data_IF_773386848080
#
_entry.id   IF_773386848080
#
_cell.length_a   1.000
_cell.length_b   1.000
_cell.length_c   1.000
_cell.angle_alpha   90.00
_cell.angle_beta   90.00
_cell.angle_gamma   90.00
#
_symmetry.space_group_name_H-M   'P 1'
#
loop_
_entity.id
_entity.type
_entity.pdbx_description
1 polymer ?
#
# COMPACT_ATOMS: atom_id res chain seq x y z
N UNK A 1 -10.83 -14.14 -41.80
CA UNK A 1 -9.63 -13.94 -40.92
C UNK A 1 -8.64 -12.75 -41.32
N UNK A 2 -8.43 -12.47 -42.22
CA UNK A 2 -7.54 -11.20 -42.55
C UNK A 2 -7.35 -9.85 -41.91
N UNK A 3 -8.71 -9.01 -42.22
CA UNK A 3 -9.07 -7.95 -41.35
C UNK A 3 -8.41 -7.58 -39.97
N UNK A 4 -8.79 -9.01 -38.99
CA UNK A 4 -8.41 -8.72 -37.34
C UNK A 4 -7.01 -8.75 -37.69
N UNK A 5 -6.14 -9.19 -38.27
CA UNK A 5 -4.63 -8.65 -38.11
C UNK A 5 -4.29 -7.50 -38.64
N UNK A 6 -5.04 -7.25 -39.65
CA UNK A 6 -4.78 -5.94 -40.49
C UNK A 6 -4.92 -4.79 -38.99
N UNK A 7 -5.99 -4.90 -38.19
CA UNK A 7 -6.23 -3.91 -37.27
C UNK A 7 -5.58 -4.17 -35.92
N UNK A 8 -4.84 -5.52 -35.68
CA UNK A 8 -4.16 -5.72 -34.38
C UNK A 8 -2.47 -4.80 -34.90
N UNK A 9 -2.01 -5.01 -35.88
CA UNK A 9 -1.21 -4.68 -36.47
C UNK A 9 -0.91 -2.81 -36.95
N UNK A 10 -2.42 -2.37 -36.54
CA UNK A 10 -1.90 -0.84 -36.95
C UNK A 10 -2.13 -0.32 -35.42
N UNK A 11 -2.74 -1.23 -34.77
CA UNK A 11 -2.89 -0.85 -32.78
C UNK A 11 -1.46 -0.65 -32.70
N UNK A 12 -0.66 -2.27 -32.96
CA UNK A 12 0.54 -2.14 -32.19
C UNK A 12 1.63 -1.68 -32.74
N UNK A 13 1.27 -1.08 -34.06
CA UNK A 13 2.35 0.63 -34.69
C UNK A 13 1.79 1.68 -33.90
N UNK A 14 0.99 1.81 -33.38
CA UNK A 14 0.34 3.09 -32.80
C UNK A 14 0.60 3.09 -31.06
N UNK A 15 0.87 2.35 -30.52
CA UNK A 15 1.06 1.66 -29.01
C UNK A 15 2.27 2.18 -29.61
N UNK A 16 3.21 1.29 -30.69
CA UNK A 16 5.01 2.07 -30.36
C UNK A 16 5.18 3.10 -30.70
N UNK A 17 4.42 4.16 -31.71
CA UNK A 17 4.51 5.18 -32.63
C UNK A 17 4.38 6.06 -30.94
N UNK A 18 3.28 5.98 -30.03
CA UNK A 18 3.19 6.64 -28.70
C UNK A 18 4.59 6.58 -27.66
N UNK A 19 4.92 5.05 -27.43
CA UNK A 19 6.04 4.82 -26.42
C UNK A 19 7.21 5.84 -27.25
N UNK A 20 7.44 5.76 -28.22
CA UNK A 20 8.57 6.69 -28.88
C UNK A 20 8.27 8.14 -28.46
N UNK A 21 7.30 8.66 -28.45
CA UNK A 21 7.05 10.06 -28.77
C UNK A 21 7.10 10.39 -26.84
N UNK A 22 6.72 9.83 -26.17
CA UNK A 22 7.21 9.83 -24.76
C UNK A 22 8.16 9.83 -24.11
N UNK A 23 8.97 9.10 -24.67
CA UNK A 23 10.33 8.55 -24.66
C UNK A 23 11.53 10.07 -24.98
N UNK A 24 11.37 10.14 -26.07
CA UNK A 24 11.93 11.44 -26.55
C UNK A 24 11.47 13.03 -26.23
N UNK A 25 10.98 13.39 -25.33
CA UNK A 25 10.66 14.37 -24.78
C UNK A 25 11.56 15.51 -24.88
N UNK A 26 12.38 16.16 -25.24
CA UNK A 26 13.26 17.08 -24.25
C UNK A 26 13.87 17.29 -23.12
N UNK A 27 15.52 16.80 -23.58
CA UNK A 27 16.38 16.68 -22.33
C UNK A 27 16.68 18.31 -23.07
N UNK A 28 16.00 19.50 -22.33
CA UNK A 28 16.63 20.89 -22.55
C UNK A 28 17.42 21.36 -20.79
N UNK A 29 18.24 20.65 -21.33
CA UNK A 29 19.84 20.68 -20.62
C UNK A 29 20.17 22.39 -20.42
N UNK A 30 19.91 23.38 -19.73
CA UNK A 30 20.04 24.54 -19.64
C UNK A 30 21.73 24.89 -19.02
N UNK A 31 22.48 25.05 -19.45
CA UNK A 31 23.75 25.23 -18.87
C UNK A 31 24.15 26.51 -18.70
N UNK A 32 23.55 27.37 -17.86
CA UNK A 32 23.61 28.43 -17.46
C UNK A 32 24.48 28.80 -15.96
N UNK A 33 26.28 28.71 -16.61
CA UNK A 33 26.98 28.99 -15.24
C UNK A 33 26.84 30.83 -14.84
N UNK A 34 26.86 30.90 -13.80
CA UNK A 34 27.27 32.11 -13.60
C UNK A 34 26.79 32.78 -11.98
N UNK A 35 27.91 32.72 -10.69
CA UNK A 35 28.40 34.56 -10.26
C UNK A 35 27.80 34.48 -8.59
N UNK A 36 28.44 33.99 -7.68
CA UNK A 36 28.69 35.04 -6.61
C UNK A 36 27.57 35.99 -5.74
N UNK A 37 27.54 35.67 -4.50
CA UNK A 37 27.87 36.45 -3.23
C UNK A 37 27.03 37.90 -2.32
N UNK A 38 26.33 38.08 -1.42
CA UNK A 38 27.04 38.31 -0.31
C UNK A 38 25.95 38.37 1.01
N UNK A 39 26.70 38.22 1.94
CA UNK A 39 26.32 38.32 2.99
C UNK A 39 25.04 39.26 3.74
N UNK A 40 24.68 38.84 4.69
CA UNK A 40 24.05 39.85 5.79
C UNK A 40 23.35 39.23 7.28
N UNK A 41 24.32 38.40 8.49
CA UNK A 41 24.39 39.24 9.82
C UNK A 41 22.90 39.50 9.91
N UNK A 42 22.57 38.47 11.55
CA UNK A 42 22.32 38.83 13.04
C UNK A 42 22.62 38.24 13.64
N UNK A 43 23.46 38.77 14.77
CA UNK A 43 23.75 37.48 16.03
C UNK A 43 22.78 37.73 17.11
N UNK A 44 22.29 36.43 17.94
CA UNK A 44 22.61 36.79 19.59
C UNK A 44 22.71 35.41 20.06
N UNK A 45 23.66 35.29 20.97
CA UNK A 45 24.21 34.65 21.93
C UNK A 45 23.29 34.98 23.24
N UNK A 46 23.31 33.79 23.89
CA UNK A 46 22.59 33.93 25.24
C UNK A 46 22.86 32.61 25.74
N UNK A 47 24.04 32.63 26.83
CA UNK A 47 24.24 31.06 27.63
C UNK A 47 22.79 31.03 28.56
N UNK A 48 22.60 30.29 29.00
CA UNK A 48 22.12 29.51 29.86
C UNK A 48 22.28 28.43 30.17
N UNK A 49 23.62 28.06 31.02
CA UNK A 49 23.88 26.99 31.99
C UNK A 49 22.73 26.58 32.80
N UNK A 50 22.68 25.42 32.46
CA UNK A 50 21.09 24.45 33.61
C UNK A 50 22.15 23.14 33.75
N UNK A 51 22.53 22.70 35.06
CA UNK A 51 23.19 21.51 35.15
C UNK A 51 21.58 21.03 35.80
N UNK A 52 21.04 20.20 34.76
CA UNK A 52 19.82 18.76 34.49
C UNK A 52 20.41 17.53 35.03
N UNK A 53 20.28 17.18 36.87
CA UNK A 53 20.55 15.70 36.97
C UNK A 53 19.76 14.92 36.09
N UNK A 54 20.53 13.96 35.27
CA UNK A 54 20.30 13.16 34.78
C UNK A 54 19.27 11.89 35.84
N UNK A 55 18.05 12.12 36.04
CA UNK A 55 17.12 11.04 36.79
C UNK A 55 17.08 10.27 35.44
N UNK A 56 17.54 9.01 35.66
CA UNK A 56 17.14 8.01 34.51
C UNK A 56 16.17 7.85 34.48
N UNK A 57 15.03 8.04 33.69
CA UNK A 57 13.61 7.39 33.34
C UNK A 57 13.72 6.22 33.26
N UNK A 58 13.15 5.29 33.28
CA UNK A 58 12.66 3.86 33.04
C UNK A 58 12.77 3.53 31.61
N UNK A 59 13.93 3.36 30.43
CA UNK A 59 13.12 3.28 29.06
C UNK A 59 11.77 1.91 28.85
N UNK A 60 10.55 2.46 28.48
CA UNK A 60 9.76 1.97 28.48
C UNK A 60 10.67 0.47 27.68
N UNK A 61 10.03 -0.78 28.56
CA UNK A 61 9.86 -2.01 27.90
C UNK A 61 9.19 -1.71 26.47
N UNK A 62 10.15 -1.89 25.61
CA UNK A 62 9.21 -2.49 23.80
C UNK A 62 8.61 -3.53 24.16
N UNK A 63 7.19 -3.18 24.46
CA UNK A 63 5.78 -4.13 24.36
C UNK A 63 6.22 -4.62 23.40
N UNK A 64 6.01 -6.19 22.97
CA UNK A 64 6.48 -6.83 21.49
C UNK A 64 5.04 -6.49 20.86
N UNK A 65 5.30 -5.14 20.00
CA UNK A 65 4.37 -5.07 19.03
C UNK A 65 4.51 -6.42 18.10
N UNK A 66 3.82 -6.18 17.56
CA UNK A 66 3.29 -7.08 15.94
C UNK A 66 4.55 -7.13 15.54
N UNK A 67 5.51 -8.29 15.19
CA UNK A 67 6.54 -8.03 14.01
C UNK A 67 6.33 -7.10 13.20
N UNK A 68 7.50 -6.14 12.40
CA UNK A 68 6.48 -5.95 11.20
C UNK A 68 6.52 -6.59 9.95
N UNK A 69 5.31 -6.63 9.46
CA UNK A 69 4.77 -7.49 7.94
C UNK A 69 4.51 -8.57 8.72
N UNK A 70 3.65 -8.51 9.73
CA UNK A 70 3.02 -9.54 10.26
C UNK A 70 1.24 -9.24 9.62
N UNK A 71 0.50 -10.03 9.40
CA UNK A 71 -0.98 -10.04 9.71
C UNK A 71 -1.43 -11.19 10.65
N UNK A 72 -1.86 -10.35 11.75
CA UNK A 72 -2.25 -11.12 13.07
C UNK A 72 -3.77 -11.25 13.21
N UNK A 73 -4.21 -12.36 13.38
CA UNK A 73 -5.94 -12.85 13.85
C UNK A 73 -5.59 -13.18 15.26
N UNK A 74 -6.02 -12.43 16.06
CA UNK A 74 -5.58 -13.09 17.79
C UNK A 74 -4.72 -12.98 17.28
N UNK A 75 -3.40 -14.77 18.17
CA UNK A 75 -2.10 -14.90 18.41
C UNK A 75 -1.34 -15.71 16.70
N UNK A 76 -2.84 -15.49 15.80
CA UNK A 76 -2.61 -16.40 14.57
C UNK A 76 -1.60 -15.39 13.43
N UNK A 77 -0.66 -15.74 12.75
CA UNK A 77 -0.23 -15.11 11.96
C UNK A 77 -0.87 -15.55 10.34
N UNK A 78 -1.62 -14.30 9.68
CA UNK A 78 -2.67 -15.25 8.74
C UNK A 78 -1.30 -15.26 7.25
N UNK A 79 -0.50 -14.79 7.31
CA UNK A 79 0.57 -14.52 6.12
C UNK A 79 1.48 -16.17 6.60
N UNK A 80 1.37 -16.70 7.16
CA UNK A 80 1.74 -18.13 7.96
C UNK A 80 1.42 -19.17 6.91
N UNK A 81 2.32 -19.86 6.04
CA UNK A 81 2.25 -20.54 5.05
C UNK A 81 1.50 -22.15 6.04
N UNK A 82 1.08 -22.78 4.94
CA UNK A 82 -0.11 -23.60 5.43
C UNK A 82 -1.36 -22.98 6.73
N UNK A 83 -1.59 -22.12 6.76
CA UNK A 83 -2.21 -21.33 8.00
C UNK A 83 -3.77 -22.18 7.22
N UNK A 84 -4.45 -22.26 8.08
CA UNK A 84 -6.45 -22.97 7.80
C UNK A 84 -7.36 -21.38 8.56
N UNK A 85 -7.52 -20.72 7.94
CA UNK A 85 -8.26 -19.45 8.45
C UNK A 85 -9.70 -19.63 8.59
N UNK A 86 -9.93 -20.79 8.06
CA UNK A 86 -11.45 -21.08 8.64
C UNK A 86 -12.49 -20.68 9.18
N UNK A 87 -11.67 -21.26 11.22
CA UNK A 87 -12.26 -21.44 11.87
C UNK A 87 -12.02 -19.82 12.92
N UNK A 88 -11.52 -18.82 11.76
CA UNK A 88 -11.16 -17.23 12.15
C UNK A 88 -12.26 -16.49 11.62
N UNK A 89 -12.84 -16.46 10.53
CA UNK A 89 -13.97 -15.90 10.47
C UNK A 89 -14.68 -14.67 11.26
N UNK A 90 -14.76 -13.77 10.74
CA UNK A 90 -15.78 -13.05 11.38
C UNK A 90 -14.47 -12.38 12.71
N UNK A 91 -13.56 -12.69 12.79
CA UNK A 91 -12.66 -12.35 13.93
C UNK A 91 -11.64 -11.53 13.60
N UNK A 92 -11.44 -10.35 14.38
CA UNK A 92 -10.41 -9.39 14.10
C UNK A 92 -9.02 -9.40 13.68
N UNK A 93 -8.51 -8.62 12.39
CA UNK A 93 -7.12 -8.93 12.42
C UNK A 93 -6.34 -7.39 12.32
N UNK A 94 -5.36 -7.88 13.19
CA UNK A 94 -4.22 -6.68 12.58
C UNK A 94 -2.99 -6.71 12.39
N UNK A 95 -2.70 -5.79 11.39
CA UNK A 95 -1.66 -5.91 10.43
C UNK A 95 -0.87 -4.44 10.94
N UNK A 96 0.64 -4.65 10.98
CA UNK A 96 1.07 -3.64 11.41
C UNK A 96 2.54 -3.82 10.43
N UNK A 97 3.21 -2.57 9.43
CA UNK A 97 4.21 -2.39 9.03
C UNK A 97 3.70 -3.77 7.56
N UNK A 98 2.90 -4.02 7.02
CA UNK A 98 2.91 -5.12 5.68
C UNK A 98 3.05 -4.09 4.20
N UNK A 99 3.61 -4.89 3.60
CA UNK A 99 4.50 -4.21 2.15
C UNK A 99 3.06 -4.45 1.23
N UNK A 100 2.49 -3.61 0.60
CA UNK A 100 1.38 -3.77 -0.62
C UNK A 100 2.16 -4.39 -1.63
N UNK A 101 1.63 -5.91 -2.31
CA UNK A 101 1.94 -6.35 -3.24
C UNK A 101 1.72 -6.30 -4.80
N UNK A 102 0.26 -6.12 -4.28
CA UNK A 102 -0.46 -5.68 -5.90
C UNK A 102 -1.71 -5.02 -5.56
N UNK A 103 -2.10 -3.95 -6.08
CA UNK A 103 -3.56 -3.46 -6.35
C UNK A 103 -4.38 -3.66 -7.34
N UNK A 104 -5.30 -4.48 -7.17
CA UNK A 104 -6.46 -5.50 -8.21
C UNK A 104 -7.78 -4.68 -8.36
N UNK A 105 -8.11 -4.05 -7.40
CA UNK A 105 -9.14 -3.11 -7.58
C UNK A 105 -9.08 -1.80 -7.26
N UNK A 106 -9.85 -1.29 -7.15
CA UNK A 106 -9.93 0.64 -6.50
C UNK A 106 -9.64 0.55 -5.04
N UNK A 107 -10.80 -0.16 -4.40
CA UNK A 107 -10.48 -0.40 -2.92
C UNK A 107 -10.00 -1.80 -2.90
N UNK A 108 -9.19 -2.40 -3.36
CA UNK A 108 -8.76 -4.22 -3.14
C UNK A 108 -7.24 -4.24 -3.38
N UNK A 109 -6.70 -4.79 -2.68
CA UNK A 109 -5.26 -5.10 -3.17
C UNK A 109 -4.67 -6.11 -1.84
N UNK A 110 -3.40 -6.80 -2.67
CA UNK A 110 -2.80 -7.95 -1.83
C UNK A 110 -1.98 -6.95 -1.49
N UNK A 111 -1.81 -7.41 0.64
CA UNK A 111 -0.71 -7.66 1.04
C UNK A 111 0.11 -8.84 1.36
N UNK A 112 1.87 -8.51 1.65
CA UNK A 112 2.17 -9.47 2.29
C UNK A 112 3.86 -9.26 1.92
N UNK A 113 4.90 -10.70 2.54
CA UNK A 113 5.91 -10.11 2.60
C UNK A 113 6.50 -10.27 1.38
N UNK A 114 6.35 -11.61 0.40
CA UNK A 114 6.43 -12.27 -0.91
C UNK A 114 5.16 -12.64 -1.48
N UNK A 115 5.30 -12.54 -2.65
CA UNK A 115 4.45 -12.96 -3.44
C UNK A 115 4.06 -14.84 -3.70
N UNK A 116 2.86 -15.11 -3.10
CA UNK A 116 2.17 -16.12 -2.77
C UNK A 116 2.02 -16.33 -0.93
N UNK A 117 2.18 -15.47 -0.30
CA UNK A 117 2.20 -15.52 0.98
C UNK A 117 1.46 -14.18 1.33
N UNK A 118 0.06 -14.27 0.46
CA UNK A 118 -0.20 -12.74 0.70
C UNK A 118 -1.87 -12.91 0.92
N UNK A 119 -2.33 -11.67 1.61
CA UNK A 119 -4.05 -11.96 1.78
C UNK A 119 -4.86 -10.48 0.95
N UNK A 120 -5.84 -10.79 0.30
CA UNK A 120 -6.07 -9.51 -0.20
C UNK A 120 -6.87 -8.59 1.09
N UNK A 121 -7.02 -7.54 1.15
CA UNK A 121 -7.28 -6.51 1.54
C UNK A 121 -8.05 -5.94 0.85
N UNK A 122 -9.53 -5.41 1.28
CA UNK A 122 -10.54 -4.68 0.85
C UNK A 122 -10.69 -3.44 2.14
N UNK A 123 -10.78 -1.96 1.25
CA UNK A 123 -10.77 -0.88 2.57
C UNK A 123 -12.56 -0.69 2.11
N UNK A 124 -12.95 -0.65 3.16
CA UNK A 124 -14.66 0.12 3.28
C UNK A 124 -14.56 1.68 2.63
N UNK A 125 -15.81 2.11 2.23
CA UNK A 125 -16.11 3.27 2.54
C UNK A 125 -15.65 3.68 3.38
N UNK A 126 -14.75 4.80 3.61
CA UNK A 126 -14.75 5.68 4.53
C UNK A 126 -15.35 6.13 4.69
N UNK A 127 -16.61 6.91 4.90
CA UNK A 127 -17.08 8.18 5.28
C UNK A 127 -18.91 8.03 5.55
N UNK A 128 -19.39 6.60 6.03
CA UNK A 128 -20.66 6.77 6.31
C UNK A 128 -21.48 6.68 5.46
N UNK A 129 -22.92 7.26 5.58
CA UNK A 129 -24.37 7.14 4.77
C UNK A 129 -23.99 8.55 4.00
N UNK A 130 -23.00 8.51 2.65
CA UNK A 130 -22.64 9.62 2.06
C UNK A 130 -21.63 9.51 1.28
N UNK A 131 -20.60 9.05 1.64
CA UNK A 131 -19.02 9.05 0.59
C UNK A 131 -19.35 7.80 0.11
N UNK A 132 -19.08 7.42 -1.34
CA UNK A 132 -19.08 6.63 -2.31
C UNK A 132 -17.51 5.71 -1.98
N UNK A 133 -16.51 6.24 -1.60
CA UNK A 133 -15.13 6.25 -1.80
C UNK A 133 -14.10 6.23 -0.29
N UNK A 134 -13.36 5.72 -0.34
CA UNK A 134 -12.26 5.44 0.51
C UNK A 134 -11.37 6.94 0.53
N UNK A 135 -10.91 7.64 0.86
CA UNK A 135 -9.88 8.62 0.65
C UNK A 135 -8.53 8.33 0.48
N UNK A 136 -8.12 6.81 0.67
CA UNK A 136 -6.82 6.66 0.71
C UNK A 136 -6.52 5.78 -0.62
N UNK A 137 -5.45 5.62 -1.01
CA UNK A 137 -5.20 5.59 -2.44
C UNK A 137 -3.78 4.68 -1.70
N UNK A 138 -3.79 4.01 -2.11
CA UNK A 138 -2.64 2.57 -1.58
C UNK A 138 -2.05 2.39 -3.34
N UNK A 139 -0.42 1.96 -3.03
CA UNK A 139 0.63 1.92 -4.27
C UNK A 139 1.13 0.59 -4.12
N UNK A 140 1.21 -0.15 -5.46
CA UNK A 140 2.39 -0.96 -5.30
C UNK A 140 3.81 -0.86 -4.49
N UNK A 141 4.49 -1.83 -3.69
CA UNK A 141 5.49 -1.73 -2.61
C UNK A 141 5.75 -1.03 -1.46
N UNK A 142 3.86 0.08 -1.30
CA UNK A 142 3.96 0.84 -0.18
C UNK A 142 3.45 -0.10 0.91
N UNK A 143 3.96 0.66 2.31
CA UNK A 143 4.05 0.01 3.47
C UNK A 143 3.05 0.84 4.20
N UNK A 144 1.58 -0.18 4.69
CA UNK A 144 0.66 -0.15 5.21
C UNK A 144 0.68 -1.01 6.64
N UNK A 145 0.06 -0.14 7.58
CA UNK A 145 -0.63 -0.74 8.55
C UNK A 145 -2.39 -0.50 8.62
N UNK A 146 -3.36 -1.53 8.99
CA UNK A 146 -4.43 -1.77 9.22
C UNK A 146 -4.71 -2.45 10.37
N UNK A 147 -6.25 -2.63 10.55
CA UNK A 147 -7.16 -2.82 11.13
C UNK A 147 -8.23 -3.57 10.56
N UNK A 148 -9.31 -4.52 10.87
CA UNK A 148 -9.93 -4.89 10.13
C UNK A 148 -10.83 -6.13 10.80
N UNK A 149 -11.55 -7.04 9.89
CA UNK A 149 -12.18 -8.46 10.32
C UNK A 149 -11.62 -9.40 9.12
N UNK A 150 -11.64 -10.52 9.25
CA UNK A 150 -11.51 -11.89 8.07
C UNK A 150 -12.60 -11.74 7.95
N UNK A 151 -13.07 -12.05 6.71
CA UNK A 151 -14.29 -12.62 5.46
C UNK A 151 -13.78 -13.44 4.73
N UNK A 152 -14.59 -14.42 4.58
CA UNK A 152 -14.90 -15.46 3.21
C UNK A 152 -14.94 -14.69 1.89
N UNK A 153 -14.44 -15.15 0.91
CA UNK A 153 -14.59 -14.90 -0.17
C UNK A 153 -15.97 -15.32 -0.75
N UNK A 154 -17.03 -15.11 -1.20
CA UNK A 154 -18.39 -15.47 -1.94
C UNK A 154 -18.58 -15.18 -3.01
N UNK A 155 -19.55 -15.63 -3.38
CA UNK A 155 -19.69 -14.65 -5.01
C UNK A 155 -20.18 -14.23 -5.64
N UNK A 156 -21.22 -13.24 -4.05
CA UNK A 156 -21.51 -11.81 -4.53
C UNK A 156 -20.20 -10.94 -4.14
N UNK A 157 -19.84 -11.42 -3.40
CA UNK A 157 -18.33 -10.74 -3.23
C UNK A 157 -17.25 -10.24 -4.57
N UNK A 158 -17.15 -11.40 -5.06
CA UNK A 158 -15.85 -11.35 -5.95
C UNK A 158 -16.88 -11.24 -7.42
N UNK A 159 -18.13 -10.51 -7.80
CA UNK A 159 -19.16 -10.26 -8.50
C UNK A 159 -19.23 -8.89 -8.62
N UNK A 160 -18.91 -8.18 -6.88
CA UNK A 160 -19.05 -6.68 -6.84
C UNK A 160 -17.44 -6.35 -7.23
N UNK A 161 -16.62 -7.35 -6.75
CA UNK A 161 -15.15 -6.44 -7.14
C UNK A 161 -15.20 -6.69 -8.60
N UNK A 162 -14.64 -5.45 -8.99
CA UNK A 162 -14.26 -4.75 -10.47
C UNK A 162 -12.85 -5.33 -10.40
N UNK A 163 -12.28 -6.01 -10.72
CA UNK A 163 -10.88 -6.29 -10.56
C UNK A 163 -10.54 -6.04 -11.76
N UNK A 164 -9.05 -5.60 -11.53
CA UNK A 164 -8.04 -5.67 -12.94
C UNK A 164 -7.76 -6.65 -13.18
N UNK A 165 -7.01 -7.30 -14.24
CA UNK A 165 -6.43 -8.35 -14.58
C UNK A 165 -4.93 -7.89 -14.40
N UNK A 166 -3.98 -9.06 -13.52
CA UNK A 166 -4.30 -10.37 -13.91
C UNK A 166 -5.06 -10.83 -12.49
N UNK A 167 -5.81 -9.94 -12.22
CA UNK A 167 -6.52 -10.55 -10.31
C UNK A 167 -7.12 -11.65 -10.44
N UNK A 168 -7.23 -12.69 -11.51
CA UNK A 168 -7.65 -14.27 -12.04
C UNK A 168 -7.14 -15.34 -10.82
N UNK A 169 -6.72 -14.63 -9.81
CA UNK A 169 -6.61 -15.94 -8.62
C UNK A 169 -7.58 -16.12 -7.50
N UNK A 170 -8.20 -15.12 -7.14
CA UNK A 170 -9.14 -14.77 -6.08
C UNK A 170 -10.68 -16.18 -6.54
N UNK A 171 -10.78 -17.08 -5.62
CA UNK A 171 -11.83 -18.12 -5.80
C UNK A 171 -12.68 -18.05 -4.49
N UNK A 172 -14.11 -18.42 -4.42
CA UNK A 172 -14.75 -18.68 -3.46
C UNK A 172 -14.40 -19.59 -2.35
N UNK A 173 -14.32 -19.26 -1.48
CA UNK A 173 -14.05 -20.14 -0.31
C UNK A 173 -12.31 -19.25 0.39
N UNK A 174 -11.95 -18.89 -0.64
CA UNK A 174 -10.52 -17.89 -0.25
C UNK A 174 -11.06 -16.85 1.02
N UNK A 175 -10.13 -16.66 1.31
CA UNK A 175 -9.99 -15.29 2.37
C UNK A 175 -9.74 -13.93 2.58
N UNK A 176 -10.40 -12.93 2.83
CA UNK A 176 -9.84 -11.09 2.74
C UNK A 176 -9.72 -10.73 3.94
N UNK A 177 -9.56 -9.67 4.46
CA UNK A 177 -9.50 -9.09 5.13
C UNK A 177 -10.37 -7.80 5.35
N UNK A 178 -11.40 -7.22 5.74
CA UNK A 178 -11.87 -6.07 5.37
C UNK A 178 -11.71 -5.11 5.90
N UNK A 179 -11.12 -3.85 5.86
CA UNK A 179 -10.22 -3.01 6.21
C UNK A 179 -11.20 -1.76 6.86
N UNK A 180 -10.58 -1.63 8.36
CA UNK A 180 -12.27 -0.66 8.67
C UNK A 180 -11.05 0.42 9.51
N UNK A 181 -10.27 0.48 9.58
CA UNK A 181 -9.46 1.41 9.67
C UNK A 181 -7.61 0.83 8.59
N UNK A 182 -6.87 2.32 7.77
CA UNK A 182 -6.03 1.77 7.28
C UNK A 182 -4.90 3.07 7.53
N UNK A 183 -3.28 3.26 8.05
CA UNK A 183 -2.82 3.94 8.09
C UNK A 183 -1.26 3.75 7.36
N UNK A 184 -1.11 4.70 6.33
CA UNK A 184 0.10 4.96 5.11
C UNK A 184 1.41 4.59 6.03
N UNK A 185 2.49 4.04 5.78
CA UNK A 185 3.51 3.45 6.74
C UNK A 185 4.15 4.48 5.66
N UNK A 186 5.19 5.53 7.18
CA UNK A 186 5.72 6.65 6.58
C UNK A 186 7.39 5.69 6.54
#
# INVERSE_FOLDING_TARGET
MWPWILLAALIAALLIWWLVAEFTGDEDVDPSAGTAVTETTVATETEATATATATATPSPDAADGPGLGVVLIGDLDALAPDVDLSESVGEPVEANSVQVQAVVADEAFFVGPEPGQTIMVRLQPFGGAGDEESPFQVQEGETVSFSGTLEEIDEEFLSSLQLYMPADELETGDYYVQASEITPGG
#
